data_IF_745182229505
#
_entry.id   IF_745182229505
#
_cell.length_a   1.000
_cell.length_b   1.000
_cell.length_c   1.000
_cell.angle_alpha   90.00
_cell.angle_beta   90.00
_cell.angle_gamma   90.00
#
_symmetry.space_group_name_H-M   'P 1'
#
loop_
_entity.id
_entity.type
_entity.pdbx_description
1 polymer ?
#
# COMPACT_ATOMS: atom_id res chain seq x y z
N UNK A 1 -16.17 -11.81 0.57
CA UNK A 1 -16.61 -10.13 1.39
C UNK A 1 -15.90 -9.83 1.32
N UNK A 2 -16.24 -8.16 0.60
CA UNK A 2 -16.26 -7.23 0.75
C UNK A 2 -15.78 -6.48 2.03
N UNK A 3 -16.80 -6.17 2.86
CA UNK A 3 -17.40 -5.65 4.32
C UNK A 3 -16.24 -6.31 5.24
N UNK A 4 -15.80 -8.14 4.95
CA UNK A 4 -15.02 -8.41 6.10
C UNK A 4 -13.11 -8.30 5.55
N UNK A 5 -13.28 -7.99 4.41
CA UNK A 5 -11.92 -7.22 3.90
C UNK A 5 -11.49 -5.96 4.63
N UNK A 6 -12.91 -5.20 4.56
CA UNK A 6 -12.34 -3.90 5.49
C UNK A 6 -12.89 -3.81 6.33
N UNK A 7 -13.54 -4.64 7.34
CA UNK A 7 -13.30 -4.65 8.95
C UNK A 7 -12.03 -5.11 9.16
N UNK A 8 -11.23 -6.30 8.26
CA UNK A 8 -9.63 -7.33 8.83
C UNK A 8 -9.10 -6.07 8.51
N UNK A 9 -9.13 -4.74 7.72
CA UNK A 9 -7.97 -3.36 7.93
C UNK A 9 -8.34 -2.52 8.68
N UNK A 10 -9.42 -2.15 8.86
CA UNK A 10 -9.90 -1.30 10.13
C UNK A 10 -8.98 -2.39 11.92
N UNK A 11 -9.29 -3.62 11.96
CA UNK A 11 -9.07 -4.39 12.62
C UNK A 11 -7.35 -4.11 12.90
N UNK A 12 -6.94 -4.20 11.74
CA UNK A 12 -5.19 -4.41 11.70
C UNK A 12 -4.55 -2.96 11.72
N UNK A 13 -5.26 -2.10 11.55
CA UNK A 13 -4.79 -0.45 11.79
C UNK A 13 -5.15 -0.62 13.28
N UNK A 14 -5.89 -0.64 13.74
CA UNK A 14 -6.28 -0.70 15.08
C UNK A 14 -5.78 -1.09 16.39
N UNK A 15 -5.01 -2.64 16.02
CA UNK A 15 -4.41 -3.45 16.80
C UNK A 15 -2.91 -3.73 16.69
N UNK A 16 -2.81 -3.17 15.74
CA UNK A 16 -0.99 -3.16 15.80
C UNK A 16 -0.28 -2.49 16.11
N UNK A 17 0.50 -3.07 17.12
CA UNK A 17 1.59 -1.88 18.43
C UNK A 17 3.20 -2.35 17.77
N UNK A 18 3.78 -1.39 17.75
CA UNK A 18 4.74 -1.44 17.39
C UNK A 18 5.72 -1.26 18.19
N UNK A 19 6.77 -2.33 19.37
CA UNK A 19 7.63 -1.95 20.64
C UNK A 19 8.27 -1.56 20.13
N UNK A 20 8.94 -0.31 21.11
CA UNK A 20 9.57 0.22 20.91
C UNK A 20 11.26 0.12 21.15
N UNK A 21 11.94 -0.26 20.63
CA UNK A 21 13.27 -0.41 20.65
C UNK A 21 14.10 0.53 21.57
N UNK A 22 14.81 -0.26 23.10
CA UNK A 22 14.76 1.88 24.05
C UNK A 22 15.91 2.03 23.32
N UNK A 23 15.24 3.31 23.51
CA UNK A 23 16.07 4.62 23.77
C UNK A 23 16.02 5.93 22.80
N UNK A 24 14.69 5.93 22.59
CA UNK A 24 14.06 7.02 21.38
C UNK A 24 12.46 6.71 21.49
N UNK A 25 11.63 7.93 21.86
CA UNK A 25 10.24 7.59 21.79
C UNK A 25 9.86 7.06 20.17
N UNK A 26 9.54 6.03 19.81
CA UNK A 26 9.77 5.55 18.25
C UNK A 26 7.94 5.49 18.30
N UNK A 27 7.29 5.91 16.80
CA UNK A 27 5.78 5.80 17.13
C UNK A 27 5.77 4.01 17.15
N UNK A 28 4.57 4.28 17.69
CA UNK A 28 3.73 2.81 18.39
C UNK A 28 2.63 2.23 17.62
N UNK A 29 1.75 3.11 16.67
CA UNK A 29 0.75 2.89 15.99
C UNK A 29 1.23 3.10 14.63
N UNK A 30 0.93 2.10 13.47
CA UNK A 30 0.69 2.30 12.55
C UNK A 30 0.66 3.96 11.48
N UNK A 31 -0.43 4.45 11.87
CA UNK A 31 -0.59 6.14 11.77
C UNK A 31 0.30 7.53 12.31
N UNK A 32 1.30 6.71 13.47
CA UNK A 32 2.29 7.34 14.06
C UNK A 32 3.58 7.77 13.21
N UNK A 33 3.73 6.57 12.06
CA UNK A 33 4.69 6.71 11.36
C UNK A 33 4.99 7.27 9.97
N UNK A 34 5.66 8.35 9.52
CA UNK A 34 5.88 9.50 8.64
C UNK A 34 5.33 8.77 7.10
N UNK A 35 5.85 7.57 7.35
CA UNK A 35 5.95 6.66 5.59
C UNK A 35 5.55 5.28 5.77
N UNK A 36 4.60 4.98 5.39
CA UNK A 36 4.04 3.58 5.96
C UNK A 36 4.19 3.27 4.37
N UNK A 37 4.11 1.90 3.89
CA UNK A 37 3.95 1.09 2.98
C UNK A 37 3.26 -0.10 3.38
N UNK A 38 2.24 -0.98 2.62
CA UNK A 38 1.01 -1.54 3.49
C UNK A 38 1.04 -2.60 2.01
N UNK A 39 1.16 -3.81 2.05
CA UNK A 39 1.55 -4.84 0.81
C UNK A 39 0.63 -5.96 1.41
N UNK A 40 0.77 -6.45 0.82
CA UNK A 40 0.04 -8.44 0.46
C UNK A 40 -0.60 -8.60 -0.13
N UNK A 41 -1.87 -9.98 0.16
CA UNK A 41 -2.74 -10.42 -0.49
C UNK A 41 -3.74 -10.25 0.30
N UNK A 42 -4.34 -8.95 -0.31
CA UNK A 42 -5.50 -7.97 0.02
C UNK A 42 -6.48 -8.59 -0.27
N UNK A 43 -6.83 -9.56 -1.50
CA UNK A 43 -7.93 -10.20 -1.53
C UNK A 43 -9.03 -9.40 -2.38
N UNK A 44 -8.77 -8.23 -2.19
CA UNK A 44 -10.00 -7.90 -2.99
C UNK A 44 -10.07 -8.37 -4.37
N UNK A 45 -11.40 -7.86 -4.64
CA UNK A 45 -12.10 -8.68 -6.57
C UNK A 45 -12.32 -8.15 -7.68
N UNK A 46 -12.65 -8.52 -8.59
CA UNK A 46 -13.13 -7.75 -9.66
C UNK A 46 -14.64 -7.62 -9.68
N UNK A 47 -15.74 -6.44 -9.71
CA UNK A 47 -16.65 -7.13 -9.63
C UNK A 47 -17.47 -7.22 -11.25
N UNK A 48 -16.75 -7.97 -12.26
CA UNK A 48 -17.48 -8.44 -13.37
C UNK A 48 -17.57 -10.00 -13.20
N UNK A 49 -18.55 -10.08 -14.21
CA UNK A 49 -18.79 -11.74 -14.94
C UNK A 49 -17.79 -12.38 -14.96
N UNK A 50 -17.52 -13.38 -15.15
CA UNK A 50 -15.89 -14.71 -15.62
C UNK A 50 -15.93 -14.15 -17.02
N UNK A 51 -16.80 -14.03 -17.47
CA UNK A 51 -17.06 -14.00 -19.26
C UNK A 51 -16.50 -12.76 -19.70
N UNK A 52 -16.91 -12.00 -18.91
CA UNK A 52 -16.49 -9.90 -19.48
C UNK A 52 -15.23 -10.05 -18.44
N UNK A 53 -14.74 -10.61 -17.74
CA UNK A 53 -13.21 -10.10 -16.85
C UNK A 53 -12.25 -11.13 -18.24
N UNK A 54 -12.32 -12.51 -18.77
CA UNK A 54 -11.52 -13.11 -19.26
C UNK A 54 -11.76 -12.47 -21.28
N UNK A 55 -12.53 -11.63 -21.32
CA UNK A 55 -12.66 -10.99 -22.32
C UNK A 55 -11.77 -9.18 -22.46
N UNK A 56 -12.06 -8.51 -21.62
CA UNK A 56 -11.12 -7.74 -21.40
C UNK A 56 -9.62 -8.36 -20.86
N UNK A 57 -9.46 -8.92 -20.24
CA UNK A 57 -7.79 -9.68 -20.29
C UNK A 57 -7.04 -9.92 -21.33
N UNK A 58 -8.12 -10.57 -22.13
CA UNK A 58 -7.82 -11.18 -24.01
C UNK A 58 -7.40 -10.07 -25.09
N UNK A 59 -8.36 -8.66 -24.81
CA UNK A 59 -7.69 -7.35 -24.91
C UNK A 59 -7.02 -7.06 -24.32
N UNK A 60 -6.41 -7.71 -23.10
CA UNK A 60 -5.31 -6.61 -22.71
C UNK A 60 -5.68 -4.77 -22.10
N UNK A 61 -7.19 -4.99 -21.67
CA UNK A 61 -7.82 -3.52 -21.79
C UNK A 61 -7.74 -3.32 -19.76
N UNK A 62 -6.36 -3.44 -19.27
CA UNK A 62 -6.25 -3.47 -17.99
C UNK A 62 -7.01 -2.24 -16.97
N UNK A 63 -6.99 -0.95 -17.95
CA UNK A 63 -8.06 0.18 -17.27
C UNK A 63 -9.35 -0.10 -17.21
N UNK A 64 -10.03 -0.67 -17.75
CA UNK A 64 -11.12 -0.97 -18.37
C UNK A 64 -11.77 -2.08 -17.37
N UNK A 65 -10.73 -3.07 -17.42
CA UNK A 65 -10.82 -4.12 -15.93
C UNK A 65 -10.46 -3.35 -14.75
N UNK A 66 -9.88 -3.03 -14.20
CA UNK A 66 -9.22 -1.61 -13.00
C UNK A 66 -10.64 -1.05 -12.57
N UNK A 67 -10.99 -0.60 -13.62
CA UNK A 67 -12.74 0.70 -13.05
C UNK A 67 -13.67 -0.81 -12.32
N UNK A 68 -13.67 -1.41 -12.30
CA UNK A 68 -14.76 -2.71 -11.84
C UNK A 68 -13.75 -3.52 -10.14
N UNK A 69 -12.44 -2.69 -10.00
CA UNK A 69 -11.32 -3.44 -8.96
C UNK A 69 -12.81 -2.67 -7.56
N UNK A 70 -12.89 -3.77 -6.51
CA UNK A 70 -13.45 -4.00 -5.41
C UNK A 70 -12.26 -2.66 -4.55
N UNK A 71 -11.39 -2.59 -4.14
CA UNK A 71 -10.07 -1.87 -3.75
C UNK A 71 -10.11 -0.53 -4.15
N UNK A 72 -9.69 -0.33 -5.59
CA UNK A 72 -10.36 0.94 -6.17
C UNK A 72 -11.31 1.27 -5.70
N UNK A 73 -12.22 1.03 -5.81
CA UNK A 73 -13.84 1.84 -5.13
C UNK A 73 -13.77 2.09 -3.60
N UNK A 74 -13.20 1.83 -3.06
CA UNK A 74 -13.04 1.24 -1.47
C UNK A 74 -12.21 2.83 -1.19
N UNK A 75 -11.21 2.59 -1.56
CA UNK A 75 -10.12 4.03 -1.77
C UNK A 75 -10.94 5.45 -1.97
N UNK A 76 -11.59 5.11 -2.95
CA UNK A 76 -12.17 6.58 -4.13
C UNK A 76 -13.35 6.75 -3.10
N UNK A 77 -13.70 5.95 -2.53
CA UNK A 77 -14.65 6.80 -1.66
C UNK A 77 -14.57 6.74 -0.16
N UNK A 78 -13.63 6.11 -0.06
CA UNK A 78 -12.88 6.50 1.81
C UNK A 78 -13.11 5.57 2.32
N UNK A 79 -13.77 4.52 2.32
CA UNK A 79 -14.51 3.39 2.80
C UNK A 79 -13.30 2.49 4.06
N UNK A 80 -12.41 2.45 3.27
CA UNK A 80 -11.58 1.82 3.86
C UNK A 80 -9.76 2.53 3.18
N UNK A 81 -9.25 2.05 4.01
CA UNK A 81 -7.35 2.88 3.30
C UNK A 81 -7.64 4.02 3.16
N UNK A 82 -8.65 5.27 3.52
CA UNK A 82 -8.54 6.99 3.44
C UNK A 82 -7.23 7.25 3.88
N UNK A 83 -7.15 7.73 2.57
CA UNK A 83 -5.72 8.90 2.86
C UNK A 83 -4.32 8.09 2.27
N UNK A 84 -4.50 6.66 1.83
CA UNK A 84 -3.39 5.88 1.10
C UNK A 84 -3.77 5.96 -0.22
N UNK A 85 -2.41 5.76 -1.05
CA UNK A 85 -2.37 5.98 -2.44
C UNK A 85 -2.18 4.92 -3.00
N UNK A 86 -2.34 4.46 -4.18
CA UNK A 86 -2.08 2.76 -4.58
C UNK A 86 -1.42 3.87 -5.98
N UNK A 87 -0.42 2.63 -6.67
CA UNK A 87 0.16 3.08 -7.83
C UNK A 87 -0.77 2.71 -9.34
N UNK A 88 -0.62 3.24 -10.24
CA UNK A 88 -1.32 2.88 -11.56
C UNK A 88 -1.07 1.46 -12.07
N UNK A 89 -1.79 0.53 -11.27
CA UNK A 89 -1.96 -0.78 -11.85
C UNK A 89 -2.06 -1.03 -13.86
N UNK A 90 -1.31 -1.32 -14.39
CA UNK A 90 -0.07 -1.32 -15.83
C UNK A 90 -0.41 -2.70 -16.19
N UNK A 91 -0.72 -3.59 -15.35
CA UNK A 91 0.20 -5.48 -15.21
C UNK A 91 -1.12 -6.22 -15.20
N UNK A 92 -1.45 -7.55 -15.84
CA UNK A 92 -2.39 -8.60 -15.55
C UNK A 92 -2.77 -8.33 -14.30
N UNK A 93 -4.14 -9.33 -13.99
CA UNK A 93 -4.70 -9.34 -12.54
C UNK A 93 -3.48 -10.94 -11.80
N UNK A 94 -3.37 -10.74 -10.84
CA UNK A 94 -2.51 -11.66 -10.18
C UNK A 94 -2.71 -12.99 -9.94
N UNK A 95 -4.60 -13.27 -10.02
CA UNK A 95 -4.75 -14.24 -9.22
C UNK A 95 -5.84 -14.69 -10.57
N UNK A 96 -6.27 -15.85 -10.08
CA UNK A 96 -6.05 -17.52 -10.17
C UNK A 96 -5.40 -17.98 -10.89
N UNK A 97 -3.80 -18.57 -11.15
CA UNK A 97 -3.34 -19.02 -12.30
C UNK A 97 -3.09 -20.54 -11.70
N UNK A 98 -3.06 -21.59 -13.02
CA UNK A 98 -2.74 -22.77 -12.82
C UNK A 98 -1.29 -22.91 -12.39
N UNK A 99 -0.30 -23.70 -11.77
CA UNK A 99 0.41 -23.68 -10.82
C UNK A 99 1.59 -24.43 -12.79
N UNK A 100 2.91 -23.32 -12.55
CA UNK A 100 3.71 -23.96 -13.64
C UNK A 100 3.30 -23.03 -14.94
N UNK A 101 2.10 -22.36 -14.68
CA UNK A 101 1.10 -22.40 -16.20
C UNK A 101 0.98 -20.46 -16.04
N UNK A 102 0.80 -19.99 -17.65
CA UNK A 102 0.42 -18.52 -17.49
C UNK A 102 -0.93 -18.61 -17.96
N UNK A 103 -1.56 -19.31 -17.64
CA UNK A 103 -3.33 -19.17 -17.51
C UNK A 103 -3.93 -19.50 -16.48
N UNK A 104 -4.89 -18.44 -16.44
CA UNK A 104 -5.82 -18.38 -15.69
C UNK A 104 -6.50 -19.49 -15.40
N UNK A 105 -7.08 -20.03 -14.47
CA UNK A 105 -7.14 -21.70 -13.67
C UNK A 105 -8.65 -21.59 -14.22
N UNK A 106 -9.33 -22.52 -15.32
CA UNK A 106 -10.60 -22.04 -15.90
C UNK A 106 -11.62 -23.66 -15.90
N UNK A 107 -10.69 -24.50 -15.56
CA UNK A 107 -11.21 -26.04 -15.90
C UNK A 107 -11.93 -26.28 -14.53
N UNK A 108 -11.95 -25.48 -13.72
CA UNK A 108 -12.56 -26.00 -12.43
C UNK A 108 -14.14 -25.95 -12.45
N UNK A 109 -15.21 -26.73 -11.52
CA UNK A 109 -16.37 -26.32 -12.11
C UNK A 109 -17.05 -25.13 -11.75
N UNK A 110 -17.94 -25.09 -12.16
CA UNK A 110 -18.88 -23.16 -11.91
C UNK A 110 -18.90 -22.95 -10.72
N UNK A 111 -19.06 -23.87 -9.75
CA UNK A 111 -18.90 -23.53 -8.14
C UNK A 111 -17.80 -22.67 -7.29
N UNK A 112 -16.73 -23.58 -7.96
CA UNK A 112 -15.43 -23.53 -7.34
C UNK A 112 -14.20 -22.68 -8.21
N UNK A 113 -14.65 -22.23 -9.59
CA UNK A 113 -13.98 -21.05 -10.24
C UNK A 113 -13.68 -19.48 -10.26
N UNK A 114 -12.70 -19.62 -10.15
CA UNK A 114 -12.29 -18.01 -9.44
C UNK A 114 -11.99 -17.33 -10.77
N UNK A 115 -12.83 -16.20 -10.39
CA UNK A 115 -12.29 -14.89 -11.39
C UNK A 115 -10.99 -13.96 -11.43
N UNK A 116 -10.58 -14.06 -12.34
CA UNK A 116 -9.18 -13.20 -12.24
C UNK A 116 -9.35 -12.33 -11.52
N UNK A 117 -8.32 -11.84 -10.52
CA UNK A 117 -8.15 -10.24 -9.53
C UNK A 117 -6.97 -9.69 -9.19
N UNK A 118 -6.50 -8.58 -9.10
CA UNK A 118 -5.23 -8.00 -8.22
C UNK A 118 -5.44 -7.89 -6.85
N UNK A 119 -5.40 -9.37 -6.66
CA UNK A 119 -5.21 -9.82 -4.89
C UNK A 119 -3.99 -8.85 -4.12
N UNK A 120 -2.88 -9.08 -4.80
CA UNK A 120 -1.61 -8.93 -4.42
C UNK A 120 -1.52 -7.01 -4.73
N UNK A 121 -1.13 -6.48 -3.68
CA UNK A 121 -1.64 -5.34 -3.62
C UNK A 121 -0.45 -4.03 -2.39
N UNK A 122 -0.03 -3.03 -3.11
CA UNK A 122 1.09 -2.39 -2.24
C UNK A 122 0.22 -0.85 -2.22
N UNK A 123 0.26 0.00 -1.30
CA UNK A 123 -0.09 1.08 -0.91
C UNK A 123 0.84 1.72 -0.48
N UNK A 124 1.11 3.28 0.14
CA UNK A 124 1.75 3.92 0.96
C UNK A 124 0.90 4.87 1.46
N UNK A 125 1.33 5.39 2.63
CA UNK A 125 0.67 6.68 3.33
C UNK A 125 1.85 7.69 3.83
N UNK A 126 1.62 8.56 3.65
CA UNK A 126 2.24 9.90 4.13
C UNK A 126 3.01 10.50 2.68
N UNK A 127 3.75 11.66 3.37
CA UNK A 127 4.74 12.43 3.10
C UNK A 127 5.87 12.41 2.56
N UNK A 128 6.57 13.16 1.28
CA UNK A 128 7.68 12.67 0.88
C UNK A 128 8.26 11.32 0.81
N UNK A 129 6.86 10.21 0.18
CA UNK A 129 6.93 8.89 -0.50
C UNK A 129 7.13 9.07 -1.92
N UNK A 130 7.26 8.67 -2.67
CA UNK A 130 7.55 8.78 -4.37
C UNK A 130 7.32 7.13 -4.85
N UNK A 131 6.75 6.55 -5.41
CA UNK A 131 6.53 5.44 -6.59
C UNK A 131 7.49 5.21 -7.35
N UNK A 132 8.47 4.59 -7.84
CA UNK A 132 9.10 4.66 -8.89
C UNK A 132 8.63 3.45 -9.96
N UNK A 133 8.49 2.45 -9.31
CA UNK A 133 7.98 1.41 -9.75
C UNK A 133 6.62 0.54 -9.32
N UNK A 134 5.69 -0.02 -10.10
CA UNK A 134 4.93 -0.59 -9.42
C UNK A 134 4.53 -1.80 -10.56
N UNK A 135 4.82 -3.49 -10.16
CA UNK A 135 5.14 -4.48 -11.52
C UNK A 135 4.67 -5.36 -10.97
N UNK A 136 4.22 -6.69 -11.59
CA UNK A 136 4.16 -8.01 -11.37
C UNK A 136 5.24 -8.71 -12.17
N UNK A 137 5.89 -9.57 -11.61
CA UNK A 137 6.99 -10.66 -12.17
C UNK A 137 5.99 -12.06 -12.55
N UNK A 138 6.87 -12.46 -13.59
CA UNK A 138 6.48 -13.62 -14.19
C UNK A 138 6.90 -15.08 -13.70
N UNK A 139 6.74 -15.04 -12.28
CA UNK A 139 7.08 -16.02 -11.44
C UNK A 139 6.08 -17.17 -11.24
N UNK A 140 5.58 -18.30 -11.88
CA UNK A 140 4.48 -19.57 -11.91
C UNK A 140 4.63 -20.39 -10.26
N UNK A 141 5.16 -20.44 -9.85
CA UNK A 141 5.25 -21.29 -8.54
C UNK A 141 4.14 -21.75 -7.50
N UNK A 142 3.23 -20.02 -8.12
CA UNK A 142 2.09 -19.88 -7.36
C UNK A 142 0.80 -19.42 -8.31
N UNK A 143 -0.46 -19.85 -7.70
CA UNK A 143 -1.39 -19.42 -8.47
C UNK A 143 -1.70 -18.28 -8.17
N UNK A 144 -0.76 -17.63 -7.24
CA UNK A 144 -0.56 -16.35 -7.36
C UNK A 144 0.75 -15.77 -8.14
N UNK A 145 1.14 -14.12 -8.80
CA UNK A 145 2.38 -13.90 -9.48
C UNK A 145 2.83 -13.08 -8.62
N UNK A 146 4.08 -12.78 -8.24
CA UNK A 146 4.62 -11.47 -6.97
C UNK A 146 4.39 -10.43 -7.44
N UNK A 147 3.99 -9.18 -6.69
CA UNK A 147 3.94 -8.02 -6.88
C UNK A 147 5.37 -7.31 -6.49
N UNK A 148 5.62 -6.52 -7.02
CA UNK A 148 7.03 -5.57 -6.33
C UNK A 148 6.68 -4.02 -6.53
N UNK A 149 7.28 -3.12 -5.91
CA UNK A 149 7.04 -1.90 -5.86
C UNK A 149 8.64 -1.43 -5.35
N UNK A 150 8.88 -0.20 -6.00
CA UNK A 150 9.76 0.43 -5.67
C UNK A 150 9.43 2.10 -5.27
N UNK A 151 10.41 2.42 -4.23
CA UNK A 151 9.53 3.52 -3.44
C UNK A 151 11.38 4.53 -3.42
N UNK A 152 10.89 5.70 -3.29
CA UNK A 152 11.92 6.50 -3.16
C UNK A 152 11.35 7.49 -2.07
N UNK A 153 11.97 7.42 -0.51
CA UNK A 153 11.27 8.00 0.31
C UNK A 153 12.66 9.11 0.54
N UNK A 154 12.22 10.44 1.25
CA UNK A 154 12.92 11.42 1.58
C UNK A 154 13.11 11.30 3.13
N UNK A 155 14.40 11.29 3.33
CA UNK A 155 14.86 11.19 4.50
C UNK A 155 15.65 12.68 5.46
N UNK A 156 15.09 12.87 6.52
CA UNK A 156 15.46 14.04 7.55
C UNK A 156 16.91 13.43 8.02
N UNK A 157 18.14 13.75 7.05
CA UNK A 157 19.38 14.01 8.02
C UNK A 157 19.14 14.82 9.43
N UNK A 158 19.27 14.66 10.39
CA UNK A 158 19.77 15.37 11.80
C UNK A 158 21.07 15.29 11.74
N UNK A 159 21.73 17.13 11.53
CA UNK A 159 23.43 16.90 11.37
C UNK A 159 23.20 17.49 12.52
N UNK A 160 24.03 16.69 13.38
CA UNK A 160 23.95 16.96 15.53
C UNK A 160 24.93 18.18 15.40
N UNK A 161 25.91 18.67 14.37
CA UNK A 161 26.32 19.89 14.22
C UNK A 161 25.66 20.93 14.24
N UNK A 162 25.00 20.91 13.00
CA UNK A 162 23.92 21.79 13.33
C UNK A 162 23.17 21.93 13.83
N UNK A 163 22.34 20.81 14.48
CA UNK A 163 21.63 21.15 15.64
C UNK A 163 21.96 21.86 16.81
N UNK A 164 22.68 21.59 17.62
CA UNK A 164 23.96 22.16 18.26
C UNK A 164 24.01 23.49 18.03
N UNK A 165 24.43 23.80 16.95
CA UNK A 165 24.59 25.25 16.74
C UNK A 165 23.48 26.32 16.68
N UNK A 166 21.75 25.16 16.35
CA UNK A 166 20.78 26.36 15.90
C UNK A 166 20.22 26.19 18.21
N UNK A 167 20.14 25.17 18.71
CA UNK A 167 19.90 25.11 19.72
C UNK A 167 20.65 26.14 20.89
N UNK A 168 21.82 26.52 20.51
CA UNK A 168 22.66 27.60 21.10
C UNK A 168 22.35 28.77 20.51
N UNK A 169 21.99 29.36 19.38
CA UNK A 169 21.53 30.59 18.80
C UNK A 169 19.91 30.81 19.46
N UNK A 170 19.28 29.47 19.57
CA UNK A 170 17.64 29.81 20.54
C UNK A 170 17.81 30.28 22.03
N UNK A 171 18.69 29.70 22.83
CA UNK A 171 18.93 30.29 23.66
C UNK A 171 19.58 31.47 23.91
N UNK A 172 20.80 31.53 23.62
CA UNK A 172 21.30 32.94 23.09
C UNK A 172 20.17 34.50 23.11
N UNK A 173 19.41 33.84 22.41
CA UNK A 173 18.04 35.14 21.91
C UNK A 173 16.98 34.74 22.61
N UNK A 174 16.89 33.89 23.70
CA UNK A 174 15.85 33.79 24.96
C UNK A 174 16.30 34.52 25.69
N UNK A 175 17.97 34.42 25.88
CA UNK A 175 18.56 35.15 27.43
C UNK A 175 18.30 36.46 26.99
N UNK A 176 18.75 37.17 25.78
CA UNK A 176 18.63 38.39 25.46
C UNK A 176 17.75 39.51 25.40
N UNK A 177 16.54 38.37 25.42
CA UNK A 177 15.13 39.06 25.16
C UNK A 177 14.48 38.82 26.65
N UNK A 178 14.67 38.05 27.62
CA UNK A 178 14.83 38.43 28.85
C UNK A 178 15.39 39.39 29.73
N UNK A 179 16.87 40.16 28.81
CA UNK A 179 17.57 40.88 29.68
C UNK A 179 16.76 42.15 29.10
N UNK A 180 16.56 42.26 28.01
CA UNK A 180 15.60 43.68 27.10
C UNK A 180 14.07 43.92 28.46
N UNK A 181 13.99 43.19 29.20
CA UNK A 181 12.66 42.92 29.64
C UNK A 181 12.87 43.89 31.50
N UNK A 182 14.01 43.44 31.76
CA UNK A 182 14.20 44.29 33.32
C UNK A 182 14.48 46.16 32.75
#
# INVERSE_FOLDING_TARGET
NLTKRNADVEEILRRTVFNPVHRVSMPTGIHDHEKIIWFGDLNYRINLSYERTHELISGQEWDLLFENDQLKWELMEGRTFDGWIEGVISFPPTYKYEFNSDKYAGDEPISARRRPAWCDRILSYGKGIRLDSYRRAELNLSDHRPVSAVYMAEVEVLCHRKFQKALTFTNVEVENHLLLER
#
